data_IF_493885378896
#
_entry.id   IF_493885378896
#
_cell.length_a   1.000
_cell.length_b   1.000
_cell.length_c   1.000
_cell.angle_alpha   90.00
_cell.angle_beta   90.00
_cell.angle_gamma   90.00
#
_symmetry.space_group_name_H-M   'P 1'
#
loop_
_entity.id
_entity.type
_entity.pdbx_description
1 polymer ?
#
# COMPACT_ATOMS: atom_id res chain seq x y z
N UNK A 1 -6.36 20.26 12.80
CA UNK A 1 -7.01 19.24 11.98
C UNK A 1 -5.80 17.74 12.81
N UNK A 2 -6.43 16.86 13.18
CA UNK A 2 -6.06 15.74 13.74
C UNK A 2 -5.67 14.67 12.65
N UNK A 3 -4.31 14.17 12.85
CA UNK A 3 -3.70 12.95 11.93
C UNK A 3 -4.15 11.86 12.98
N UNK A 4 -4.86 10.95 12.75
CA UNK A 4 -4.66 9.61 12.94
C UNK A 4 -3.65 8.53 12.94
N UNK A 5 -2.82 8.43 14.17
CA UNK A 5 -1.84 6.95 14.11
C UNK A 5 -2.15 5.71 14.29
N UNK A 6 -1.69 5.42 13.30
CA UNK A 6 -2.41 3.48 13.43
C UNK A 6 -0.79 2.52 13.82
N UNK A 7 -0.92 1.90 14.53
CA UNK A 7 0.36 1.22 14.80
C UNK A 7 0.37 -0.46 14.29
N UNK A 8 1.44 -1.23 14.22
CA UNK A 8 1.43 -2.24 13.79
C UNK A 8 0.88 -3.12 14.56
N UNK A 9 0.28 -2.95 15.69
CA UNK A 9 -0.53 -3.75 16.64
C UNK A 9 -1.68 -3.24 16.84
N UNK A 10 -1.99 -2.00 16.37
CA UNK A 10 -3.57 -1.66 16.10
C UNK A 10 -4.37 -2.43 14.70
N UNK A 11 -3.55 -2.53 13.81
CA UNK A 11 -3.71 -3.33 12.26
C UNK A 11 -3.88 -4.86 13.08
N UNK A 12 -3.25 -5.22 13.16
CA UNK A 12 -2.91 -6.65 13.90
C UNK A 12 -4.64 -7.13 14.69
N UNK A 13 -4.73 -5.94 15.51
CA UNK A 13 -6.05 -6.24 16.11
C UNK A 13 -7.20 -6.29 15.80
N UNK A 14 -7.21 -5.80 14.39
CA UNK A 14 -8.19 -5.80 13.64
C UNK A 14 -8.77 -6.78 12.91
N UNK A 15 -7.78 -8.16 12.98
CA UNK A 15 -8.10 -9.48 12.46
C UNK A 15 -8.93 -9.50 11.10
N UNK A 16 -8.26 -8.57 10.28
CA UNK A 16 -8.40 -8.78 9.14
C UNK A 16 -8.23 -10.04 8.10
N UNK A 17 -8.97 -10.76 7.24
CA UNK A 17 -8.62 -12.16 7.16
C UNK A 17 -8.14 -11.55 5.43
N UNK A 18 -6.61 -12.61 5.47
CA UNK A 18 -6.51 -12.04 4.35
C UNK A 18 -7.30 -12.55 3.10
N UNK A 19 -8.31 -12.86 2.63
CA UNK A 19 -9.14 -13.56 2.01
C UNK A 19 -9.84 -12.01 1.43
N UNK A 20 -10.51 -10.97 2.37
CA UNK A 20 -10.66 -9.69 2.29
C UNK A 20 -9.62 -8.54 1.73
N UNK A 21 -8.41 -8.79 2.04
CA UNK A 21 -7.05 -8.29 1.68
C UNK A 21 -7.03 -8.65 0.29
N UNK A 22 -7.17 -10.16 -0.55
CA UNK A 22 -6.88 -10.13 -1.90
C UNK A 22 -8.26 -9.72 -2.72
N UNK A 23 -9.48 -9.55 -1.69
CA UNK A 23 -10.62 -9.30 -2.99
C UNK A 23 -10.56 -7.72 -3.31
N UNK A 24 -10.18 -7.08 -2.65
CA UNK A 24 -9.93 -5.65 -2.44
C UNK A 24 -8.16 -5.38 -3.48
N UNK A 25 -7.29 -5.99 -3.52
CA UNK A 25 -5.96 -6.00 -4.26
C UNK A 25 -6.79 -6.45 -5.78
N UNK A 26 -7.53 -7.03 -5.94
CA UNK A 26 -7.98 -7.68 -6.93
C UNK A 26 -9.26 -6.63 -8.12
N UNK A 27 -10.15 -6.01 -6.81
CA UNK A 27 -10.44 -5.05 -7.10
C UNK A 27 -9.77 -4.15 -7.91
N UNK A 28 -8.87 -3.34 -7.02
CA UNK A 28 -7.68 -2.61 -7.06
C UNK A 28 -7.29 -2.83 -8.40
N UNK A 29 -6.72 -4.02 -9.15
CA UNK A 29 -6.16 -4.30 -10.17
C UNK A 29 -7.30 -4.24 -11.10
N UNK A 30 -8.67 -4.39 -11.08
CA UNK A 30 -9.42 -4.65 -12.18
C UNK A 30 -9.46 -2.90 -12.59
N UNK A 31 -9.60 -1.80 -11.52
CA UNK A 31 -9.72 -0.21 -11.41
C UNK A 31 -8.80 -0.08 -12.60
N UNK A 32 -7.26 -0.50 -11.89
CA UNK A 32 -6.22 0.14 -12.93
C UNK A 32 -6.62 0.18 -14.57
N UNK A 33 -6.95 -1.62 -14.69
CA UNK A 33 -7.11 -2.14 -15.94
C UNK A 33 -8.39 -1.24 -16.54
N UNK A 34 -9.06 -0.76 -16.05
CA UNK A 34 -10.35 0.27 -16.71
C UNK A 34 -9.61 1.60 -16.27
N UNK A 35 -8.72 2.01 -16.50
CA UNK A 35 -7.96 3.85 -16.25
C UNK A 35 -8.99 4.49 -15.36
N UNK A 36 -9.34 4.11 -14.24
CA UNK A 36 -10.13 4.12 -12.96
C UNK A 36 -9.19 5.16 -12.17
N UNK A 37 -8.06 4.51 -12.05
CA UNK A 37 -7.42 4.90 -11.05
C UNK A 37 -5.92 5.98 -11.42
N UNK A 38 -4.99 6.58 -10.79
CA UNK A 38 -3.91 7.07 -10.80
C UNK A 38 -2.90 6.21 -9.99
N UNK A 39 -1.43 5.49 -10.62
CA UNK A 39 -0.60 5.01 -10.17
C UNK A 39 0.48 5.16 -10.97
N UNK A 40 1.40 6.39 -10.10
CA UNK A 40 2.29 6.83 -10.72
C UNK A 40 3.41 5.96 -10.39
N UNK A 41 4.65 6.40 -11.33
CA UNK A 41 6.24 5.59 -11.05
C UNK A 41 6.73 5.46 -9.91
N UNK A 42 6.99 4.34 -9.18
CA UNK A 42 7.73 3.82 -7.85
C UNK A 42 8.92 4.66 -8.37
N UNK A 43 9.32 5.63 -7.31
CA UNK A 43 10.49 6.32 -6.89
C UNK A 43 11.70 5.42 -6.18
N UNK A 44 12.58 5.33 -6.42
CA UNK A 44 13.68 4.84 -5.70
C UNK A 44 15.00 5.46 -5.51
N UNK A 45 15.04 5.26 -4.43
CA UNK A 45 16.46 6.09 -4.09
C UNK A 45 17.64 5.30 -3.20
N UNK A 46 18.51 4.66 -3.90
CA UNK A 46 19.16 3.90 -3.26
C UNK A 46 20.83 4.67 -3.21
N UNK A 47 21.00 5.47 -1.42
CA UNK A 47 21.84 5.85 -1.82
C UNK A 47 23.55 5.74 -0.93
N UNK A 48 23.10 4.55 -0.80
CA UNK A 48 24.22 3.41 0.18
C UNK A 48 24.39 1.77 -0.29
N UNK A 49 25.61 0.92 -0.27
CA UNK A 49 25.10 -0.22 -0.78
C UNK A 49 24.17 -0.89 0.12
N UNK A 50 23.19 -1.74 -0.16
CA UNK A 50 21.98 -2.60 0.71
C UNK A 50 21.23 -1.45 1.05
N UNK A 51 20.80 -0.55 0.73
CA UNK A 51 20.10 0.56 1.43
C UNK A 51 19.06 1.38 0.16
N UNK A 52 17.65 1.10 0.64
CA UNK A 52 16.73 1.65 -0.65
C UNK A 52 15.58 2.79 0.32
N UNK A 53 15.04 3.40 -0.73
CA UNK A 53 13.90 4.03 -0.24
C UNK A 53 13.21 4.32 -1.74
N UNK A 54 11.74 3.19 -1.41
CA UNK A 54 10.93 3.64 -2.43
C UNK A 54 9.57 4.33 -2.01
N UNK A 55 9.17 5.39 -2.66
CA UNK A 55 7.83 6.21 -2.84
C UNK A 55 6.99 5.62 -3.33
N UNK A 56 5.84 5.38 -3.71
CA UNK A 56 4.57 4.49 -4.09
C UNK A 56 3.68 5.04 -4.02
#
# INVERSE_FOLDING_TARGET
MEVMLISQKEIESLHIPVTEVMDVVEKGFALKGEEKLEMPAKIGIHPRKDCFIHAM
#
